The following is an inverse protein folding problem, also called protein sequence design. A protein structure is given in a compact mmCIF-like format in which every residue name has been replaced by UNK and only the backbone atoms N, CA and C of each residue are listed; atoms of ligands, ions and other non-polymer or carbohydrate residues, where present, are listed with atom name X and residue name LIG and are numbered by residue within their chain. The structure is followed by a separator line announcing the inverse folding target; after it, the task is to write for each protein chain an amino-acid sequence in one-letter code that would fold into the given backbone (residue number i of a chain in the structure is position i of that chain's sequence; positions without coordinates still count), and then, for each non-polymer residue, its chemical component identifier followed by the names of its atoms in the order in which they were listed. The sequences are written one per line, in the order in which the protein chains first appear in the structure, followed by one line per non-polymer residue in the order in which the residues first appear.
data_IF_928328535649
#
_entry.id   IF_928328535649
#
_cell.length_a   1.000
_cell.length_b   1.000
_cell.length_c   1.000
_cell.angle_alpha   90.00
_cell.angle_beta   90.00
_cell.angle_gamma   90.00
#
_symmetry.space_group_name_H-M   'P 1'
#
loop_
_entity.id
_entity.type
_entity.pdbx_description
1 polymer ?
#
# COMPACT_ATOMS: atom_id res chain seq x y z
N UNK A 1 -50.03 -13.48 58.50
CA UNK A 1 -49.85 -14.23 56.68
C UNK A 1 -48.44 -14.15 56.65
N UNK A 2 -47.92 -15.00 56.31
CA UNK A 2 -46.54 -15.63 56.24
C UNK A 2 -46.04 -15.49 54.82
N UNK A 3 -45.47 -14.45 54.35
CA UNK A 3 -44.97 -14.06 53.37
C UNK A 3 -42.89 -14.78 52.88
N UNK A 4 -43.09 -15.63 52.07
CA UNK A 4 -42.02 -16.69 51.65
C UNK A 4 -41.15 -15.85 50.90
N UNK A 5 -39.77 -15.51 51.15
CA UNK A 5 -38.79 -14.91 50.21
C UNK A 5 -38.44 -16.06 49.49
N UNK A 6 -38.65 -16.55 47.99
CA UNK A 6 -38.05 -16.79 47.03
C UNK A 6 -36.20 -16.26 46.43
N UNK A 7 -35.52 -16.80 46.98
CA UNK A 7 -34.42 -16.40 46.25
C UNK A 7 -34.36 -17.03 44.91
N UNK A 8 -34.26 -16.71 44.23
CA UNK A 8 -33.77 -17.27 42.37
C UNK A 8 -32.22 -17.17 42.22
N UNK A 9 -31.34 -18.28 42.27
CA UNK A 9 -30.10 -18.51 42.01
C UNK A 9 -29.84 -18.17 40.55
N UNK A 10 -29.26 -17.51 40.18
CA UNK A 10 -28.73 -17.45 38.72
C UNK A 10 -27.86 -17.91 38.73
N UNK A 11 -27.40 -19.25 37.86
CA UNK A 11 -26.58 -19.88 37.83
C UNK A 11 -25.58 -18.85 36.82
N UNK A 12 -24.29 -18.29 36.22
CA UNK A 12 -23.79 -17.41 35.28
C UNK A 12 -22.66 -19.05 34.39
N UNK A 13 -23.13 -19.53 33.53
CA UNK A 13 -22.76 -20.30 32.65
C UNK A 13 -21.58 -19.27 32.11
N UNK A 14 -20.05 -19.27 32.39
CA UNK A 14 -18.91 -18.89 32.13
C UNK A 14 -18.90 -19.31 31.02
N UNK A 15 -18.77 -19.10 29.63
CA UNK A 15 -18.20 -19.83 28.01
C UNK A 15 -16.41 -19.46 28.57
N UNK A 16 -16.06 -20.29 28.51
CA UNK A 16 -14.86 -19.88 28.90
C UNK A 16 -13.80 -20.03 27.12
N UNK A 17 -14.02 -19.09 26.57
CA UNK A 17 -13.31 -18.77 25.21
C UNK A 17 -12.24 -19.29 25.47
N UNK A 18 -11.71 -20.58 24.98
CA UNK A 18 -10.31 -21.04 24.37
C UNK A 18 -9.87 -20.40 23.26
N UNK A 19 -9.44 -18.74 23.00
CA UNK A 19 -8.04 -17.74 22.28
C UNK A 19 -7.50 -18.79 21.97
N UNK A 20 -7.20 -20.24 20.72
CA UNK A 20 -6.30 -20.28 20.12
C UNK A 20 -5.86 -19.52 19.17
N UNK A 21 -4.06 -19.30 20.27
CA UNK A 21 -3.15 -17.74 19.70
C UNK A 21 -3.61 -18.87 17.94
N UNK A 22 -3.27 -18.39 17.09
CA UNK A 22 -2.98 -18.42 15.76
C UNK A 22 -1.66 -18.36 15.61
N UNK A 23 -1.15 -19.48 15.32
CA UNK A 23 0.25 -19.80 15.40
C UNK A 23 0.45 -19.06 14.28
N UNK A 24 1.31 -17.89 14.01
CA UNK A 24 2.43 -17.22 12.88
C UNK A 24 2.84 -18.48 11.81
N UNK A 25 2.69 -18.56 10.70
CA UNK A 25 3.41 -19.74 9.81
C UNK A 25 4.53 -19.11 9.91
N UNK A 26 5.83 -19.87 9.83
CA UNK A 26 6.62 -19.40 9.73
C UNK A 26 7.38 -19.97 7.86
N UNK A 27 7.79 -19.00 7.14
CA UNK A 27 8.87 -19.21 5.79
C UNK A 27 10.04 -18.77 5.38
N UNK A 28 10.42 -20.00 4.94
CA UNK A 28 11.95 -19.72 4.31
C UNK A 28 11.61 -19.23 3.27
N UNK A 29 12.85 -17.93 3.37
CA UNK A 29 12.46 -17.01 2.08
C UNK A 29 12.72 -17.26 1.04
N UNK A 30 14.01 -18.49 0.82
CA UNK A 30 13.61 -19.12 -0.26
C UNK A 30 14.65 -19.27 -0.51
N UNK A 31 15.43 -20.34 -1.31
CA UNK A 31 16.49 -20.65 -2.21
C UNK A 31 17.14 -22.02 -1.96
N UNK A 32 18.10 -22.83 -1.66
CA UNK A 32 18.89 -23.87 -0.85
C UNK A 32 18.21 -23.60 0.37
N UNK A 33 17.92 -24.61 1.08
CA UNK A 33 17.61 -24.77 2.51
C UNK A 33 18.07 -24.78 3.65
N UNK A 34 19.97 -24.16 3.25
CA UNK A 34 20.32 -23.56 4.22
C UNK A 34 20.54 -22.33 4.42
N UNK A 35 20.42 -21.66 3.53
CA UNK A 35 20.65 -20.37 3.10
C UNK A 35 19.49 -19.35 3.71
N UNK A 36 18.18 -20.10 3.32
CA UNK A 36 16.59 -19.40 4.10
C UNK A 36 16.97 -19.90 5.34
N UNK A 37 17.65 -20.00 6.65
CA UNK A 37 18.02 -19.80 7.83
C UNK A 37 18.23 -18.35 8.12
N UNK A 38 18.87 -17.30 6.94
CA UNK A 38 19.39 -16.06 7.49
C UNK A 38 18.15 -15.23 7.96
N UNK A 39 17.12 -15.41 6.98
CA UNK A 39 15.86 -14.86 7.36
C UNK A 39 14.57 -15.23 7.08
N UNK A 40 13.62 -15.51 7.67
CA UNK A 40 12.56 -15.64 7.35
C UNK A 40 11.35 -15.18 7.36
N UNK A 41 10.06 -15.01 6.68
CA UNK A 41 8.87 -14.08 6.92
C UNK A 41 8.08 -15.08 7.96
N UNK A 42 8.09 -13.85 9.05
CA UNK A 42 6.30 -14.82 9.89
C UNK A 42 5.05 -14.09 9.21
N UNK A 43 3.90 -15.30 8.89
CA UNK A 43 3.06 -13.61 8.92
C UNK A 43 1.77 -15.19 9.37
N UNK A 44 0.36 -14.81 9.44
CA UNK A 44 -0.83 -14.73 10.56
C UNK A 44 -1.54 -16.04 9.39
N UNK A 45 -1.47 -16.28 8.02
CA UNK A 45 -1.64 -17.27 6.96
C UNK A 45 -1.62 -17.20 5.75
N UNK A 46 -1.33 -18.83 5.42
CA UNK A 46 -0.81 -19.37 4.00
C UNK A 46 -2.15 -19.42 3.22
N UNK A 47 -2.43 -19.42 2.44
CA UNK A 47 -3.30 -20.40 1.30
C UNK A 47 -2.49 -20.64 -0.13
N UNK A 48 -2.58 -21.39 -1.13
CA UNK A 48 -2.64 -22.81 -0.03
C UNK A 48 -1.89 -23.27 0.73
N UNK A 49 -2.07 -23.80 1.95
CA UNK A 49 -1.15 -24.49 2.46
C UNK A 49 -0.02 -25.02 1.77
N UNK A 50 1.34 -25.12 2.82
CA UNK A 50 2.45 -25.69 1.64
C UNK A 50 3.09 -25.12 0.41
N UNK A 51 2.41 -23.84 0.04
CA UNK A 51 3.18 -23.27 -0.81
C UNK A 51 3.69 -21.24 0.28
N UNK A 52 5.33 -21.98 0.74
CA UNK A 52 5.66 -21.00 1.50
C UNK A 52 6.27 -19.75 1.28
N UNK A 53 5.93 -19.27 0.03
CA UNK A 53 6.10 -17.67 -0.17
C UNK A 53 4.96 -17.03 -1.18
N UNK A 54 4.08 -17.28 -0.55
CA UNK A 54 2.43 -16.71 -1.16
C UNK A 54 1.22 -16.82 0.07
N UNK A 55 1.25 -15.64 0.27
CA UNK A 55 -0.09 -15.38 0.61
C UNK A 55 -1.00 -14.69 -0.06
N UNK A 56 -2.14 -15.56 0.16
CA UNK A 56 -2.78 -15.01 -0.80
C UNK A 56 -4.45 -14.78 -0.04
N UNK A 57 -5.32 -13.42 -0.23
CA UNK A 57 -6.42 -12.99 0.54
C UNK A 57 -7.72 -12.84 -0.15
N UNK A 58 -8.60 -12.72 0.40
CA UNK A 58 -9.48 -12.32 -0.34
C UNK A 58 -9.90 -10.92 0.41
N UNK A 59 -10.28 -9.85 -0.35
CA UNK A 59 -10.39 -8.36 0.70
C UNK A 59 -12.06 -8.63 1.37
N UNK A 60 -12.09 -8.49 2.66
CA UNK A 60 -12.72 -8.22 3.22
C UNK A 60 -12.90 -10.11 4.46
N UNK A 61 -11.60 -10.59 4.09
CA UNK A 61 -11.37 -12.05 4.97
C UNK A 61 -10.61 -12.05 6.44
N UNK A 62 -11.69 -12.17 7.04
CA UNK A 62 -11.07 -11.83 8.70
C UNK A 62 -10.01 -12.77 9.54
N UNK A 63 -9.39 -13.85 8.53
CA UNK A 63 -8.83 -14.32 8.54
C UNK A 63 -7.36 -14.04 8.32
N UNK A 64 -7.30 -12.93 7.02
CA UNK A 64 -6.20 -12.72 6.42
C UNK A 64 -6.04 -11.64 5.57
N UNK A 65 -7.10 -10.84 5.90
CA UNK A 65 -7.00 -9.40 5.82
C UNK A 65 -7.28 -8.65 7.27
N UNK A 66 -6.50 -7.40 7.45
CA UNK A 66 -6.13 -7.36 9.13
C UNK A 66 -7.67 -6.32 9.53
N UNK A 67 -7.78 -5.79 8.53
CA UNK A 67 -9.22 -5.20 9.02
C UNK A 67 -10.35 -5.74 9.13
N UNK A 68 -10.53 -7.03 8.40
CA UNK A 68 -11.46 -7.59 8.21
C UNK A 68 -12.45 -7.07 7.26
N UNK A 69 -12.61 -5.86 6.53
CA UNK A 69 -13.53 -4.75 5.56
C UNK A 69 -13.07 -4.99 4.15
N UNK A 70 -14.51 -4.93 3.53
CA UNK A 70 -14.54 -4.87 1.91
C UNK A 70 -14.63 -3.40 1.75
N UNK A 71 -13.00 -2.84 1.41
CA UNK A 71 -12.77 -2.03 0.78
C UNK A 71 -11.64 -1.93 -0.04
N UNK A 72 -11.37 -3.01 -1.00
CA UNK A 72 -10.71 -3.20 -2.14
C UNK A 72 -9.13 -2.99 -1.69
N UNK A 73 -8.76 -3.36 -0.59
CA UNK A 73 -7.55 -3.53 0.09
C UNK A 73 -7.48 -4.74 0.73
N UNK A 74 -6.12 -5.64 0.83
CA UNK A 74 -6.17 -6.85 1.50
C UNK A 74 -4.46 -5.98 2.30
N UNK A 75 -4.92 -5.92 4.21
CA UNK A 75 -4.37 -5.69 4.51
C UNK A 75 -3.09 -6.90 5.27
N UNK A 76 -1.73 -7.28 4.90
CA UNK A 76 -1.01 -8.19 5.23
C UNK A 76 -0.18 -7.83 6.47
N UNK A 77 -0.38 -8.57 7.75
CA UNK A 77 0.41 -8.45 8.81
C UNK A 77 1.80 -9.27 8.17
N UNK A 78 2.78 -8.96 8.24
CA UNK A 78 4.34 -9.63 8.19
C UNK A 78 5.20 -9.38 9.50
N UNK A 79 5.84 -9.70 9.69
CA UNK A 79 7.18 -9.52 10.62
C UNK A 79 7.92 -10.52 10.43
N UNK A 80 9.65 -9.67 10.12
CA UNK A 80 10.85 -11.22 9.71
C UNK A 80 11.72 -10.99 10.94
N UNK A 81 12.05 -12.41 11.18
CA UNK A 81 12.94 -12.97 11.31
C UNK A 81 14.62 -13.07 11.14
N UNK A 82 15.58 -13.06 11.78
CA UNK A 82 16.58 -13.08 11.19
C UNK A 82 17.51 -13.99 12.04
N UNK A 83 18.18 -15.09 11.82
CA UNK A 83 19.26 -15.98 12.10
C UNK A 83 18.34 -16.98 12.74
N UNK A 84 17.71 -17.50 11.93
CA UNK A 84 16.33 -18.38 12.74
C UNK A 84 16.77 -19.39 12.44
N UNK A 85 16.05 -20.05 13.84
CA UNK A 85 16.21 -22.06 14.24
C UNK A 85 15.22 -22.58 13.89
N UNK A 86 14.15 -21.88 12.84
CA UNK A 86 12.77 -22.50 12.41
C UNK A 86 13.28 -24.17 11.90
N UNK A 87 14.52 -24.42 11.18
CA UNK A 87 14.75 -25.83 11.26
C UNK A 87 15.86 -26.54 11.35
N UNK A 88 15.65 -26.75 12.82
CA UNK A 88 17.14 -26.66 13.35
C UNK A 88 18.19 -27.76 13.12
N UNK A 89 17.72 -28.57 11.94
CA UNK A 89 18.01 -29.81 11.47
C UNK A 89 19.41 -29.06 10.46
N UNK A 90 18.87 -27.94 9.74
CA UNK A 90 18.94 -27.67 8.60
C UNK A 90 20.21 -26.26 8.75
N UNK A 91 19.44 -25.31 9.57
CA UNK A 91 19.84 -23.84 10.29
C UNK A 91 21.26 -24.01 10.97
N UNK A 92 22.10 -23.70 10.04
CA UNK A 92 23.40 -23.39 10.97
C UNK A 92 23.77 -21.41 11.43
N UNK A 93 23.69 -21.29 12.50
CA UNK A 93 23.74 -20.25 12.83
C UNK A 93 25.07 -19.62 12.21
N UNK A 94 24.78 -18.28 11.21
CA UNK A 94 25.85 -17.25 11.12
C UNK A 94 26.28 -15.53 11.28
N UNK A 95 25.17 -15.38 12.30
CA UNK A 95 24.81 -14.09 12.53
C UNK A 95 24.57 -13.41 11.05
N UNK A 96 24.17 -12.19 10.62
CA UNK A 96 23.51 -11.64 9.63
C UNK A 96 24.55 -9.95 10.01
N UNK A 97 24.91 -10.07 9.05
CA UNK A 97 25.43 -8.81 8.64
C UNK A 97 24.76 -7.52 8.13
N UNK A 98 23.95 -7.85 7.40
CA UNK A 98 22.82 -6.94 6.79
C UNK A 98 21.64 -7.65 6.12
N UNK A 99 20.59 -6.63 6.33
CA UNK A 99 19.67 -7.00 5.32
C UNK A 99 18.63 -5.84 4.72
N UNK A 100 18.45 -5.84 3.50
CA UNK A 100 18.21 -4.91 2.70
C UNK A 100 17.00 -5.41 1.85
N UNK A 101 15.67 -4.65 2.11
CA UNK A 101 14.51 -4.72 0.56
C UNK A 101 14.86 -3.69 0.15
N UNK A 102 14.47 -4.54 -1.00
CA UNK A 102 14.32 -3.91 -2.33
C UNK A 102 13.23 -3.44 -2.91
N UNK A 103 13.80 -1.79 -3.35
CA UNK A 103 13.00 -0.57 -3.14
C UNK A 103 12.34 -0.04 -2.37
N UNK A 104 13.33 0.03 -1.37
CA UNK A 104 13.32 1.06 -0.36
C UNK A 104 13.23 2.06 0.04
N UNK A 105 14.23 2.54 -0.93
CA UNK A 105 15.15 3.79 -1.16
C UNK A 105 14.13 4.91 -2.16
N UNK A 106 13.63 5.96 -1.83
CA UNK A 106 12.88 7.15 -2.72
C UNK A 106 14.67 7.85 -3.50
N UNK A 107 14.81 7.15 -4.47
CA UNK A 107 15.94 7.98 -4.74
C UNK A 107 15.68 8.00 -6.91
N UNK A 108 14.09 7.87 -7.01
CA UNK A 108 13.73 8.30 -8.30
C UNK A 108 13.83 6.30 -9.00
N UNK A 109 13.74 5.22 -8.13
CA UNK A 109 13.22 4.07 -8.36
C UNK A 109 11.92 3.68 -8.67
N UNK A 110 11.49 3.51 -9.84
CA UNK A 110 10.21 3.38 -10.46
C UNK A 110 9.52 2.43 -9.34
N UNK A 111 9.68 1.67 -8.80
CA UNK A 111 9.23 0.44 -7.99
C UNK A 111 9.44 0.82 -6.88
N UNK A 112 9.84 2.24 -6.22
CA UNK A 112 9.90 2.62 -5.00
C UNK A 112 8.55 2.14 -4.20
N UNK A 113 8.55 1.78 -3.01
CA UNK A 113 7.14 1.47 -2.17
C UNK A 113 7.34 2.08 -0.70
N UNK A 114 6.74 3.13 -0.14
CA UNK A 114 6.70 3.62 1.22
C UNK A 114 6.47 2.59 2.42
N UNK A 115 5.64 1.61 1.85
CA UNK A 115 6.08 0.13 2.95
C UNK A 115 7.21 -0.12 3.31
N UNK A 116 7.74 -0.37 1.48
CA UNK A 116 8.77 -1.18 1.46
C UNK A 116 10.31 -0.18 2.47
N UNK A 117 10.21 0.97 2.70
CA UNK A 117 10.66 1.70 2.95
C UNK A 117 10.26 1.80 4.57
N UNK A 118 9.26 1.63 5.18
CA UNK A 118 8.77 1.70 6.57
C UNK A 118 9.72 -0.24 6.98
N UNK A 119 9.28 -0.81 6.43
CA UNK A 119 9.41 -2.81 6.54
C UNK A 119 11.31 -2.18 6.95
N UNK A 120 12.31 -1.65 5.48
CA UNK A 120 13.67 -1.46 6.07
C UNK A 120 14.12 -0.40 7.01
N UNK A 121 12.96 0.58 7.72
CA UNK A 121 13.57 1.33 8.59
C UNK A 121 13.33 0.73 9.86
N UNK A 122 12.16 0.06 9.75
CA UNK A 122 11.46 -1.23 11.09
C UNK A 122 13.03 -2.49 11.37
N UNK A 123 13.28 -3.13 10.38
CA UNK A 123 14.59 -3.92 10.30
C UNK A 123 15.96 -3.20 11.27
N UNK A 124 16.46 -1.99 10.50
CA UNK A 124 17.08 -1.08 10.62
C UNK A 124 17.25 -0.36 12.37
N UNK A 125 16.19 -0.66 12.66
CA UNK A 125 16.00 -0.39 14.17
C UNK A 125 15.93 -1.41 15.19
N UNK A 126 15.47 -2.74 14.95
CA UNK A 126 15.26 -3.46 15.72
C UNK A 126 15.63 -4.86 15.55
N UNK A 127 16.37 -5.22 14.50
CA UNK A 127 17.75 -6.14 14.12
C UNK A 127 18.63 -5.72 14.55
N UNK A 128 18.99 -4.32 13.65
CA UNK A 128 19.97 -3.46 14.51
C UNK A 128 21.52 -4.39 14.12
N UNK A 129 21.31 -4.61 12.29
CA UNK A 129 22.24 -5.46 12.07
C UNK A 129 23.29 -4.60 11.83
N UNK A 130 24.98 -5.07 12.27
CA UNK A 130 25.03 -6.73 12.51
C UNK A 130 24.58 -7.31 13.27
N UNK A 131 24.31 -8.12 13.60
CA UNK A 131 24.07 -9.00 15.02
C UNK A 131 23.65 -10.33 15.00
N UNK A 132 24.46 -11.31 16.18
CA UNK A 132 24.70 -12.24 16.35
C UNK A 132 23.27 -13.47 17.07
N UNK A 133 22.53 -12.37 16.91
CA UNK A 133 21.42 -12.83 17.77
C UNK A 133 20.68 -13.93 17.19
N UNK A 134 19.78 -14.72 17.88
CA UNK A 134 19.65 -15.88 17.81
C UNK A 134 17.62 -15.45 17.40
N UNK A 135 16.99 -15.38 16.44
CA UNK A 135 15.37 -15.63 16.03
C UNK A 135 15.00 -14.05 16.38
N UNK A 136 16.39 -13.24 16.06
CA UNK A 136 15.73 -11.83 16.61
C UNK A 136 14.84 -11.20 15.37
N UNK A 137 13.51 -11.00 15.95
CA UNK A 137 12.46 -10.67 14.97
C UNK A 137 12.14 -9.05 14.88
N UNK A 138 11.59 -8.68 13.89
CA UNK A 138 10.36 -6.85 14.15
C UNK A 138 9.07 -7.37 14.50
N UNK A 139 8.77 -6.37 14.89
CA UNK A 139 7.13 -6.37 15.05
C UNK A 139 6.65 -6.41 13.72
N UNK A 140 5.20 -6.69 14.14
CA UNK A 140 4.32 -6.85 12.79
C UNK A 140 4.44 -5.50 12.10
N UNK A 141 4.52 -5.46 10.62
CA UNK A 141 4.56 -4.07 9.64
C UNK A 141 3.38 -4.88 8.83
N UNK A 142 2.35 -3.64 8.22
CA UNK A 142 1.45 -3.74 7.40
C UNK A 142 1.46 -3.64 6.43
N UNK A 143 1.75 -4.66 5.27
CA UNK A 143 1.75 -4.64 3.85
C UNK A 143 0.20 -4.37 3.54
N UNK A 144 -0.17 -3.53 2.67
CA UNK A 144 -1.00 -3.42 1.75
C UNK A 144 -1.50 -3.37 1.04
N UNK A 145 -2.16 -4.41 -0.14
CA UNK A 145 -2.53 -4.70 -1.53
C UNK A 145 -4.00 -4.79 -1.68
N UNK A 146 -3.65 -3.33 -2.39
CA UNK A 146 -5.36 -2.73 -3.19
C UNK A 146 -5.50 -3.86 -4.39
N UNK A 147 -6.54 -3.90 -4.41
CA UNK A 147 -7.11 -4.38 -5.84
C UNK A 147 -7.26 -3.63 -7.00
N UNK A 148 -7.52 -4.07 -8.01
CA UNK A 148 -7.33 -3.05 -9.39
C UNK A 148 -8.63 -2.25 -9.70
N UNK A 149 -8.74 -1.81 -9.53
CA UNK A 149 -9.81 -1.06 -9.79
C UNK A 149 -10.80 -0.30 -8.36
N UNK A 150 -12.24 0.00 -8.54
CA UNK A 150 -12.95 -0.58 -9.54
C UNK A 150 -12.98 0.37 -10.99
N UNK A 151 -13.00 -0.76 -12.27
CA UNK A 151 -12.86 -0.20 -13.17
C UNK A 151 -14.01 0.11 -14.15
N UNK A 152 -13.80 0.64 -15.48
CA UNK A 152 -15.65 1.24 -16.06
C UNK A 152 -16.15 -0.54 -15.92
N UNK A 153 -18.09 -0.42 -15.79
CA UNK A 153 -18.69 -1.52 -15.53
C UNK A 153 -18.66 -2.03 -13.94
N UNK A 154 -17.51 -1.57 -12.76
CA UNK A 154 -17.57 -2.16 -11.64
C UNK A 154 -16.57 -3.00 -11.67
N UNK A 155 -15.80 -3.10 -12.34
CA UNK A 155 -14.98 -4.66 -12.48
C UNK A 155 -13.83 -4.55 -11.24
N UNK A 156 -13.36 -5.45 -10.63
CA UNK A 156 -11.93 -5.48 -10.06
C UNK A 156 -11.65 -7.12 -10.92
N UNK A 157 -9.85 -6.50 -10.63
CA UNK A 157 -9.10 -7.70 -10.75
C UNK A 157 -8.34 -7.96 -9.56
N UNK A 158 -7.58 -9.34 -9.41
CA UNK A 158 -6.42 -9.63 -8.51
C UNK A 158 -5.43 -8.50 -8.34
N UNK A 159 -5.03 -7.98 -7.32
CA UNK A 159 -3.25 -7.38 -7.28
C UNK A 159 -2.35 -8.40 -6.47
N UNK A 160 -1.28 -7.95 -6.58
CA UNK A 160 -0.30 -8.60 -6.30
C UNK A 160 0.72 -7.35 -5.64
N UNK A 161 1.78 -7.47 -4.15
CA UNK A 161 2.73 -6.97 -4.00
C UNK A 161 3.48 -8.35 -3.69
N UNK A 162 4.80 -7.72 -4.22
CA UNK A 162 6.01 -8.78 -4.01
C UNK A 162 7.27 -8.13 -3.46
N UNK A 163 7.14 -8.37 -1.95
CA UNK A 163 8.55 -8.19 -1.34
C UNK A 163 9.95 -9.20 -1.24
N UNK A 164 10.69 -8.61 -2.02
CA UNK A 164 12.59 -8.88 -2.34
C UNK A 164 13.52 -8.33 -0.81
N UNK A 165 13.77 -9.52 -0.34
CA UNK A 165 15.08 -8.89 0.44
C UNK A 165 16.30 -9.66 0.04
N UNK A 166 17.47 -8.96 0.13
CA UNK A 166 19.02 -9.65 0.43
C UNK A 166 18.88 -9.43 1.79
N UNK A 167 19.40 -10.56 2.33
CA UNK A 167 19.88 -11.10 3.88
C UNK A 167 21.67 -11.64 3.28
N UNK A 168 22.58 -11.03 4.20
CA UNK A 168 23.91 -11.29 4.09
C UNK A 168 24.57 -11.78 5.58
N UNK A 169 24.91 -12.96 5.66
CA UNK A 169 25.28 -13.60 6.88
C UNK A 169 26.62 -12.44 7.36
N UNK A 170 26.88 -12.59 8.20
CA UNK A 170 28.43 -12.14 8.70
C UNK A 170 29.51 -12.98 7.92
N UNK A 171 30.55 -12.28 8.04
CA UNK A 171 31.59 -13.25 7.89
C UNK A 171 32.10 -14.70 8.40
N UNK A 172 32.24 -15.77 7.77
CA UNK A 172 32.37 -16.86 9.00
C UNK A 172 33.33 -17.84 8.21
N UNK A 173 34.22 -18.75 8.50
CA UNK A 173 35.45 -19.62 7.96
C UNK A 173 35.09 -18.95 6.38
N UNK A 174 35.84 -17.69 6.37
CA UNK A 174 36.44 -16.87 5.06
C UNK A 174 35.27 -16.49 4.00
N UNK A 175 33.64 -16.84 4.27
CA UNK A 175 33.07 -16.79 3.08
C UNK A 175 31.59 -15.91 3.95
N UNK A 176 31.33 -15.15 3.01
CA UNK A 176 29.87 -14.19 3.49
C UNK A 176 28.86 -15.41 2.67
N UNK A 177 27.70 -15.60 3.35
CA UNK A 177 26.79 -16.45 2.85
C UNK A 177 25.46 -15.15 2.70
N UNK A 178 25.19 -15.12 0.71
CA UNK A 178 24.17 -13.91 0.59
C UNK A 178 23.11 -14.94 -0.01
N UNK A 179 21.43 -14.46 0.57
CA UNK A 179 20.85 -14.92 0.74
C UNK A 179 19.40 -14.32 -0.45
N UNK A 180 18.63 -14.35 -0.85
CA UNK A 180 17.56 -13.29 -1.67
C UNK A 180 16.13 -14.19 -1.44
N UNK A 181 15.47 -13.57 -0.87
CA UNK A 181 14.13 -14.05 -0.29
C UNK A 181 13.22 -13.47 -0.84
N UNK A 182 12.08 -14.04 -0.84
CA UNK A 182 10.77 -13.49 -2.17
C UNK A 182 9.40 -13.33 -1.12
N UNK A 183 8.67 -12.91 -0.41
CA UNK A 183 6.98 -12.68 0.15
C UNK A 183 6.42 -12.13 -1.26
N UNK A 184 5.44 -13.12 -1.75
CA UNK A 184 4.46 -12.70 -2.93
C UNK A 184 3.08 -12.64 -1.81
N UNK A 185 2.38 -11.46 -2.03
CA UNK A 185 1.36 -10.84 -1.61
C UNK A 185 0.14 -11.32 -2.43
N UNK A 186 -1.20 -11.81 -2.17
CA UNK A 186 -2.26 -11.20 -3.84
C UNK A 186 -3.08 -11.19 -2.95
N UNK A 187 -3.96 -9.99 -3.04
CA UNK A 187 -5.39 -9.83 -3.01
C UNK A 187 -6.09 -9.85 -4.09
N UNK A 188 -7.37 -11.07 -3.94
CA UNK A 188 -8.63 -11.16 -4.85
C UNK A 188 -9.67 -10.18 -4.29
N UNK A 189 -10.30 -9.34 -5.27
CA UNK A 189 -11.48 -8.90 -5.25
C UNK A 189 -12.13 -9.22 -4.06
N UNK A 190 -13.51 -8.83 -3.07
CA UNK A 190 -14.08 -9.37 -2.33
C UNK A 190 -15.29 -10.42 -3.35
N UNK A 191 -16.54 -11.41 -3.02
CA UNK A 191 -17.29 -11.34 -4.21
C UNK A 191 -18.36 -10.55 -4.33
N UNK A 192 -18.46 -9.76 -3.49
CA UNK A 192 -19.13 -8.67 -3.96
C UNK A 192 -19.02 -7.61 -5.25
N UNK A 193 -20.02 -6.99 -5.26
CA UNK A 193 -19.61 -6.19 -6.46
C UNK A 193 -18.23 -4.76 -5.79
N UNK A 194 -18.12 -4.85 -7.07
CA UNK A 194 -16.96 -3.72 -7.05
C UNK A 194 -17.24 -2.68 -7.37
N UNK A 195 -18.18 -1.79 -6.26
CA UNK A 195 -18.69 -1.00 -5.79
C UNK A 195 -17.54 0.69 -5.35
N UNK A 196 -17.55 1.69 -5.90
CA UNK A 196 -16.51 2.63 -5.56
C UNK A 196 -17.00 3.48 -4.23
N UNK A 197 -18.39 2.95 -3.86
CA UNK A 197 -18.97 3.70 -2.45
C UNK A 197 -18.23 2.58 -1.32
N UNK A 198 -18.04 1.36 -1.48
CA UNK A 198 -17.26 0.84 -0.69
C UNK A 198 -15.52 1.09 -0.02
N UNK A 199 -14.90 1.39 -1.62
CA UNK A 199 -13.41 1.20 -1.59
C UNK A 199 -12.87 3.02 -1.13
N UNK A 200 -13.97 4.17 -1.58
CA UNK A 200 -12.87 5.52 -1.00
C UNK A 200 -14.15 5.91 -0.10
N UNK A 201 -13.65 7.07 0.54
CA UNK A 201 -14.83 7.56 1.33
C UNK A 201 -15.35 9.01 0.61
N UNK A 202 -14.72 9.14 -0.89
CA UNK A 202 -15.51 10.22 -1.54
C UNK A 202 -14.42 10.35 -3.00
N UNK A 203 -15.32 11.20 -3.24
CA UNK A 203 -14.50 11.28 -5.43
C UNK A 203 -13.15 11.86 -5.22
N UNK A 204 -12.22 12.53 -4.48
CA UNK A 204 -11.62 12.81 -4.19
C UNK A 204 -11.05 12.14 -3.74
N UNK A 205 -11.20 11.45 -2.53
CA UNK A 205 -10.14 9.73 -2.26
C UNK A 205 -10.05 8.76 -3.52
N UNK A 206 -10.88 8.63 -4.06
CA UNK A 206 -10.77 7.65 -5.36
C UNK A 206 -10.17 8.29 -6.41
N UNK A 207 -9.70 9.80 -6.27
CA UNK A 207 -8.84 9.97 -7.10
C UNK A 207 -7.25 9.90 -6.53
N UNK A 208 -7.10 10.08 -5.61
CA UNK A 208 -5.91 10.16 -5.05
C UNK A 208 -5.56 8.88 -5.31
N UNK A 209 -6.36 7.84 -4.78
CA UNK A 209 -6.00 6.26 -4.53
C UNK A 209 -5.66 5.62 -6.18
N UNK A 210 -6.19 5.76 -7.28
CA UNK A 210 -6.38 5.05 -8.45
C UNK A 210 -5.92 6.24 -9.74
N UNK A 211 -5.87 7.27 -9.00
CA UNK A 211 -4.98 8.24 -9.98
C UNK A 211 -3.27 8.50 -9.68
N UNK A 212 -3.21 9.62 -8.32
CA UNK A 212 -2.40 10.07 -8.21
C UNK A 212 -1.45 9.24 -7.80
N UNK A 213 -1.78 8.30 -6.78
CA UNK A 213 -0.77 6.84 -6.30
C UNK A 213 -0.70 5.99 -7.15
N UNK A 214 -1.26 5.79 -8.51
CA UNK A 214 -1.04 4.52 -9.02
C UNK A 214 0.10 5.10 -10.30
N UNK A 215 0.18 6.64 -10.65
CA UNK A 215 0.83 7.01 -12.15
C UNK A 215 1.25 8.72 -11.65
N UNK A 216 1.43 9.24 -10.97
CA UNK A 216 1.42 10.69 -10.44
C UNK A 216 3.04 10.81 -9.24
N UNK A 217 2.51 10.65 -8.29
CA UNK A 217 3.61 10.98 -7.34
C UNK A 217 4.21 9.49 -6.56
N UNK A 218 4.22 8.87 -7.88
CA UNK A 218 5.99 8.22 -7.82
C UNK A 218 6.94 8.28 -7.68
N UNK A 219 8.20 8.01 -6.94
CA UNK A 219 9.79 8.09 -6.67
C UNK A 219 10.21 8.87 -8.31
N UNK A 220 10.62 9.99 -8.09
CA UNK A 220 11.03 11.25 -9.02
C UNK A 220 10.36 11.89 -9.72
N UNK A 221 8.70 11.44 -9.02
CA UNK A 221 7.72 12.39 -10.24
C UNK A 221 7.23 13.70 -8.91
N UNK A 222 6.01 13.45 -8.65
CA UNK A 222 5.83 14.13 -7.57
C UNK A 222 5.42 14.30 -6.30
N UNK A 223 6.11 13.57 -5.66
CA UNK A 223 6.31 12.78 -4.29
C UNK A 223 7.07 13.72 -3.55
N UNK A 224 7.71 13.78 -2.27
CA UNK A 224 7.94 14.70 -1.02
C UNK A 224 8.86 14.98 -1.31
N UNK A 225 9.95 13.98 -1.60
CA UNK A 225 11.88 13.82 -2.12
C UNK A 225 11.43 15.19 -3.60
N UNK A 226 11.30 14.69 -4.98
CA UNK A 226 11.54 15.21 -6.16
C UNK A 226 10.40 16.54 -6.42
N UNK A 227 8.92 16.65 -6.30
CA UNK A 227 8.92 17.45 -6.15
C UNK A 227 8.19 17.66 -7.43
N UNK A 228 8.26 17.38 -8.38
CA UNK A 228 8.50 18.10 -9.81
C UNK A 228 7.32 18.87 -10.04
N UNK A 229 7.79 19.94 -10.89
CA UNK A 229 6.97 21.50 -10.84
C UNK A 229 6.44 21.73 -9.50
N UNK A 230 7.44 21.84 -8.36
CA UNK A 230 7.14 22.19 -7.33
C UNK A 230 5.70 21.65 -6.23
N UNK A 231 5.07 20.54 -7.10
CA UNK A 231 3.89 19.69 -6.78
C UNK A 231 4.10 18.67 -6.12
N UNK A 232 3.77 18.55 -4.77
CA UNK A 232 3.13 17.08 -3.66
C UNK A 232 2.29 16.85 -3.92
N UNK A 233 1.96 15.62 -4.73
CA UNK A 233 0.64 14.27 -5.12
C UNK A 233 0.76 13.47 -4.12
N UNK A 234 1.16 13.37 -2.77
CA UNK A 234 1.12 12.63 -1.64
C UNK A 234 0.18 12.95 -0.48
N UNK A 235 -1.12 11.93 -0.20
CA UNK A 235 -2.23 12.17 0.39
C UNK A 235 -1.90 13.27 0.97
N UNK A 236 -1.04 13.44 1.81
CA UNK A 236 -1.15 14.85 3.12
C UNK A 236 -1.22 16.07 2.96
N UNK A 237 -0.29 16.05 1.46
CA UNK A 237 -0.58 17.46 0.60
C UNK A 237 -1.07 17.60 -0.42
N UNK A 238 -1.75 17.05 -1.72
CA UNK A 238 -1.86 16.70 -2.68
C UNK A 238 -3.16 17.44 -2.98
N UNK A 239 -4.34 17.70 -2.22
CA UNK A 239 -5.44 18.44 -2.62
C UNK A 239 -4.87 19.97 -2.11
N UNK A 240 -4.26 20.70 -1.03
CA UNK A 240 -3.83 21.70 -0.96
C UNK A 240 -2.71 22.19 -2.09
N UNK A 241 -1.97 21.72 -2.94
CA UNK A 241 -1.28 21.94 -3.56
C UNK A 241 -1.63 22.29 -5.00
N UNK A 242 -3.13 21.64 -5.28
CA UNK A 242 -3.74 21.83 -6.72
C UNK A 242 -5.03 22.46 -6.63
N UNK A 243 -5.81 22.73 -5.54
CA UNK A 243 -7.20 23.54 -5.85
C UNK A 243 -6.29 25.11 -5.45
N UNK A 244 -6.72 25.93 -6.79
CA UNK A 244 -6.40 26.99 -7.01
C UNK A 244 -4.90 27.74 -6.76
N UNK A 245 -4.09 26.94 -6.70
CA UNK A 245 -2.53 27.19 -6.97
C UNK A 245 -2.11 27.43 -8.31
N UNK A 246 -1.40 28.78 -8.41
CA UNK A 246 -0.67 28.90 -9.50
C UNK A 246 0.16 27.81 -10.20
N UNK A 247 0.31 27.61 -11.40
CA UNK A 247 1.11 26.67 -11.70
C UNK A 247 2.98 27.00 -11.67
N UNK A 248 4.36 26.05 -11.44
CA UNK A 248 5.07 26.11 -11.76
C UNK A 248 5.57 26.77 -12.91
N UNK A 249 4.70 25.86 -14.39
CA UNK A 249 4.86 25.95 -15.87
C UNK A 249 4.48 27.55 -15.98
N UNK A 250 5.22 28.65 -16.42
CA UNK A 250 5.40 29.95 -16.45
C UNK A 250 4.17 30.18 -17.85
N UNK A 251 3.99 29.52 -18.85
CA UNK A 251 2.88 29.19 -19.49
C UNK A 251 1.51 29.61 -19.36
N UNK A 252 1.48 28.68 -18.58
CA UNK A 252 0.24 28.92 -17.51
C UNK A 252 -0.12 29.94 -16.87
N UNK A 253 0.98 29.88 -15.65
CA UNK A 253 0.77 31.00 -14.82
C UNK A 253 0.53 32.29 -15.71
N UNK A 254 1.50 32.82 -16.64
CA UNK A 254 1.23 33.74 -17.63
C UNK A 254 -0.09 33.62 -18.17
N UNK A 255 -0.99 32.79 -18.55
CA UNK A 255 -2.15 32.55 -18.74
C UNK A 255 -3.60 32.37 -17.58
N UNK A 256 -2.93 32.49 -16.49
CA UNK A 256 -4.05 32.74 -15.48
C UNK A 256 -4.75 31.39 -15.42
N UNK A 257 -3.74 30.63 -15.45
CA UNK A 257 -4.92 29.03 -15.09
C UNK A 257 -4.05 28.98 -13.32
N UNK A 258 -5.07 27.97 -13.16
CA UNK A 258 -4.26 27.07 -11.81
C UNK A 258 -4.28 25.72 -12.11
N UNK A 259 -3.67 25.12 -11.37
CA UNK A 259 -3.78 24.20 -11.03
C UNK A 259 -4.74 23.19 -11.64
N UNK A 260 -5.75 23.39 -10.10
CA UNK A 260 -7.04 22.85 -10.47
C UNK A 260 -7.88 24.56 -10.14
N UNK A 261 -8.73 25.08 -11.23
CA UNK A 261 -9.43 26.06 -11.10
C UNK A 261 -10.73 25.89 -10.48
N UNK A 262 -10.95 26.52 -9.32
CA UNK A 262 -12.62 26.56 -8.96
C UNK A 262 -13.16 27.73 -8.42
N UNK A 263 -14.10 27.74 -8.95
CA UNK A 263 -15.07 29.37 -9.14
C UNK A 263 -15.26 29.47 -8.01
N UNK A 264 -16.35 28.51 -7.49
CA UNK A 264 -16.98 28.25 -6.45
C UNK A 264 -17.27 26.67 -5.59
N UNK A 265 -17.65 26.69 -3.81
CA UNK A 265 -17.58 25.53 -3.53
C UNK A 265 -18.41 24.75 -4.47
N UNK A 266 -19.17 25.03 -5.77
CA UNK A 266 -20.39 24.10 -6.54
C UNK A 266 -19.58 23.83 -8.13
N UNK A 267 -18.86 24.69 -8.38
CA UNK A 267 -18.43 24.87 -9.89
C UNK A 267 -16.74 25.17 -10.06
N UNK A 268 -16.45 24.70 -10.96
CA UNK A 268 -15.14 24.69 -11.01
C UNK A 268 -14.79 25.14 -13.37
N UNK A 269 -13.93 25.35 -13.41
CA UNK A 269 -13.63 25.87 -14.80
C UNK A 269 -12.26 24.87 -15.46
N UNK A 270 -12.85 23.62 -16.38
CA UNK A 270 -11.79 23.12 -17.13
C UNK A 270 -11.23 23.56 -18.24
N UNK A 271 -11.00 24.89 -18.60
CA UNK A 271 -11.11 25.47 -19.84
C UNK A 271 -9.28 26.15 -19.07
N UNK A 272 -9.16 26.56 -17.86
CA UNK A 272 -8.16 27.06 -16.94
C UNK A 272 -7.65 25.90 -16.07
N UNK A 273 -8.15 25.07 -16.13
CA UNK A 273 -7.50 23.88 -15.09
C UNK A 273 -6.22 23.56 -15.33
N UNK A 274 -4.91 23.37 -15.28
CA UNK A 274 -3.73 23.40 -15.84
C UNK A 274 -3.97 21.65 -15.77
N UNK A 275 -4.13 20.75 -14.64
CA UNK A 275 -4.73 19.44 -14.22
C UNK A 275 -5.04 18.85 -15.55
N UNK A 276 -6.06 19.42 -15.47
CA UNK A 276 -7.32 18.58 -16.27
C UNK A 276 -6.29 18.13 -18.02
N UNK A 277 -5.82 19.46 -18.48
CA UNK A 277 -5.08 19.79 -19.82
C UNK A 277 -3.65 18.58 -19.83
N UNK A 278 -3.09 18.50 -18.84
CA UNK A 278 -1.90 17.95 -18.94
C UNK A 278 -2.72 16.55 -18.71
N UNK A 279 -3.92 15.93 -18.25
CA UNK A 279 -4.06 14.75 -18.58
C UNK A 279 -4.55 14.37 -19.87
N UNK A 280 -5.45 15.45 -20.56
CA UNK A 280 -5.88 14.79 -21.97
C UNK A 280 -4.73 15.65 -23.15
N UNK A 281 -4.01 16.60 -22.93
CA UNK A 281 -2.73 16.50 -23.44
C UNK A 281 -2.78 17.41 -24.59
N UNK A 282 -3.96 18.10 -24.51
CA UNK A 282 -4.29 19.13 -25.16
C UNK A 282 -3.78 20.90 -24.55
N UNK A 283 -2.33 20.65 -24.82
CA UNK A 283 -1.88 21.65 -24.62
C UNK A 283 -0.82 22.22 -25.39
N UNK A 284 -0.73 23.80 -25.45
CA UNK A 284 -0.13 24.35 -26.37
C UNK A 284 1.26 24.89 -26.06
N UNK A 285 2.33 25.14 -26.99
CA UNK A 285 3.28 25.51 -26.67
C UNK A 285 3.76 26.22 -25.64
N UNK A 286 4.79 25.40 -24.70
CA UNK A 286 5.12 26.05 -23.49
C UNK A 286 4.34 25.63 -22.73
N UNK A 287 3.79 25.01 -22.54
CA UNK A 287 2.49 23.93 -21.71
C UNK A 287 2.98 22.96 -21.22
N UNK A 288 4.31 22.76 -21.61
CA UNK A 288 5.48 21.32 -21.25
C UNK A 288 4.53 19.96 -22.05
N UNK A 289 4.57 19.05 -21.55
CA UNK A 289 3.87 17.26 -22.07
C UNK A 289 2.73 17.32 -21.60
N UNK A 290 1.71 16.15 -21.93
CA UNK A 290 0.88 15.46 -21.49
C UNK A 290 1.38 14.21 -19.94
N UNK A 291 0.66 14.45 -19.38
CA UNK A 291 0.30 13.88 -17.81
C UNK A 291 0.05 12.21 -17.76
N UNK A 292 0.44 11.04 -17.42
CA UNK A 292 1.43 10.62 -16.81
C UNK A 292 2.67 10.81 -18.21
N UNK A 293 4.08 11.45 -17.49
CA UNK A 293 4.62 11.92 -18.53
C UNK A 293 5.72 10.38 -19.04
N UNK A 294 6.12 9.97 -19.98
CA UNK A 294 6.85 9.03 -20.66
C UNK A 294 5.81 7.61 -20.35
N UNK A 295 4.60 7.39 -19.99
CA UNK A 295 3.47 6.48 -19.28
C UNK A 295 2.52 6.63 -20.15
N UNK A 296 1.42 5.24 -20.51
CA UNK A 296 0.29 5.69 -21.12
C UNK A 296 -0.79 6.31 -20.32
N UNK A 297 -1.56 7.22 -21.34
CA UNK A 297 -2.65 7.84 -21.15
C UNK A 297 -3.58 7.52 -19.85
N UNK A 298 -3.47 8.19 -18.79
CA UNK A 298 -5.07 7.36 -18.12
C UNK A 298 -6.26 6.78 -19.15
N UNK A 299 -6.56 6.20 -18.62
CA UNK A 299 -8.11 5.45 -18.81
C UNK A 299 -8.98 6.66 -18.85
N UNK A 300 -10.33 6.78 -20.31
CA UNK A 300 -11.74 8.02 -20.13
C UNK A 300 -12.16 8.16 -18.74
N UNK A 301 -12.64 6.49 -18.41
CA UNK A 301 -13.23 6.70 -17.14
C UNK A 301 -12.64 7.39 -15.85
N UNK A 302 -11.22 7.38 -15.81
CA UNK A 302 -10.27 8.07 -15.00
C UNK A 302 -10.44 9.67 -15.00
N UNK A 303 -10.25 9.97 -16.54
CA UNK A 303 -10.45 11.31 -16.77
C UNK A 303 -11.71 11.87 -16.80
N UNK A 304 -12.88 11.29 -16.56
CA UNK A 304 -14.33 11.46 -17.32
C UNK A 304 -14.49 11.58 -15.42
N UNK A 305 -13.73 11.00 -14.43
CA UNK A 305 -14.19 11.78 -12.82
C UNK A 305 -13.48 12.96 -12.44
N UNK A 306 -12.27 12.90 -13.11
CA UNK A 306 -11.31 13.87 -12.41
C UNK A 306 -12.10 15.13 -13.23
N UNK A 307 -12.84 15.13 -14.20
CA UNK A 307 -14.05 16.47 -15.08
C UNK A 307 -14.96 16.45 -13.85
N UNK A 308 -15.32 15.68 -13.93
CA UNK A 308 -16.88 15.73 -12.94
C UNK A 308 -16.17 16.28 -11.68
N UNK A 309 -15.10 15.84 -11.29
CA UNK A 309 -14.79 16.36 -9.69
C UNK A 309 -14.54 18.03 -10.13
N UNK A 310 -13.74 18.75 -11.39
CA UNK A 310 -13.34 19.93 -11.49
C UNK A 310 -14.35 20.71 -11.38
N UNK A 311 -15.68 20.05 -12.19
CA UNK A 311 -16.72 20.61 -13.02
C UNK A 311 -17.76 21.19 -11.16
N UNK A 312 -18.00 19.57 -10.62
CA UNK A 312 -18.23 20.36 -9.29
C UNK A 312 -18.15 21.21 -8.48
N UNK A 313 -16.74 22.07 -8.73
CA UNK A 313 -15.75 22.34 -7.50
C UNK A 313 -14.96 22.19 -7.18
N UNK A 314 -14.54 20.60 -7.34
CA UNK A 314 -13.43 19.99 -6.88
C UNK A 314 -13.30 19.60 -5.29
N UNK A 315 -14.52 19.48 -4.62
CA UNK A 315 -14.66 19.26 -3.04
C UNK A 315 -13.80 17.94 -2.69
N UNK A 316 -12.82 18.33 -1.54
CA UNK A 316 -12.11 17.27 -0.78
C UNK A 316 -12.51 16.36 -0.47
N UNK A 317 -13.77 16.54 0.08
CA UNK A 317 -14.87 15.07 1.06
C UNK A 317 -16.35 15.25 0.14
N UNK A 318 -16.72 13.85 0.34
CA UNK A 318 -17.93 13.70 -0.31
C UNK A 318 -18.23 12.79 -1.78
N UNK A 319 -19.31 12.56 -2.07
CA UNK A 319 -19.27 12.20 -3.57
C UNK A 319 -20.02 13.26 -4.52
N UNK A 320 -19.45 13.37 -5.86
CA UNK A 320 -19.68 13.86 -6.65
C UNK A 320 -20.64 12.76 -7.69
N UNK A 321 -21.92 13.19 -7.69
CA UNK A 321 -22.27 12.48 -8.93
C UNK A 321 -22.26 11.96 -9.93
N UNK A 322 -22.10 10.43 -10.21
CA UNK A 322 -21.68 9.64 -11.25
C UNK A 322 -19.93 9.55 -11.30
N UNK A 323 -19.36 9.36 -10.13
CA UNK A 323 -18.15 9.52 -10.20
C UNK A 323 -17.81 8.05 -9.56
N UNK A 324 -19.17 6.90 -9.18
CA UNK A 324 -19.27 6.12 -9.05
C UNK A 324 -19.15 4.66 -9.86
#
# INVERSE_FOLDING_TARGET
MRETRSLVALLAWGALSFGGSAQADIYGGGGGRKKDCLMVFEAGFNYPPGRNRLIRCTDGDPNCDADGLVNGVCDFLVSICVNSTFDPAKCTLNGVEAVTVEHALDNGDPRFDPEFQALQTRIDNEIDPPTNDVDACTASTTLSVRVKGPSANNRCKKNRKRVRITTESTFSGGKQVRDRDKLKLICDPASVECDPLLFFDGTYDRIQNQVFNESCNLSGCHDSQTQAGNLLLEPAGSYTNLINVVPDNPAAAGADWLRVTVVDPNSGDLNTSFLFHKLTGDLDLGFGARMPFGMPSLSGNLIDIIQLWIEAGAPKTGWVPGTD
#
